data_IF_338721077178
#
_entry.id   IF_338721077178
#
_cell.length_a   1.000
_cell.length_b   1.000
_cell.length_c   1.000
_cell.angle_alpha   90.00
_cell.angle_beta   90.00
_cell.angle_gamma   90.00
#
_symmetry.space_group_name_H-M   'P 1'
#
loop_
_entity.id
_entity.type
_entity.pdbx_description
1 polymer ?
#
# COMPACT_ATOMS: atom_id res chain seq x y z
N UNK A 1 -45.42 40.51 -23.96
CA UNK A 1 -45.00 39.48 -23.01
C UNK A 1 -43.78 38.43 -23.77
N UNK A 2 -42.56 38.61 -23.32
CA UNK A 2 -41.41 37.26 -23.17
C UNK A 2 -41.65 36.42 -22.13
N UNK A 3 -41.50 35.25 -22.70
CA UNK A 3 -41.52 34.29 -21.66
C UNK A 3 -39.50 33.96 -21.22
N UNK A 4 -39.35 34.22 -20.05
CA UNK A 4 -38.02 34.20 -19.75
C UNK A 4 -37.71 32.41 -19.56
N UNK A 5 -37.73 31.63 -20.33
CA UNK A 5 -37.16 29.85 -19.81
C UNK A 5 -36.12 30.36 -19.18
N UNK A 6 -36.20 29.69 -18.06
CA UNK A 6 -35.23 29.24 -16.93
C UNK A 6 -34.62 27.81 -17.13
N UNK A 7 -33.66 27.58 -17.66
CA UNK A 7 -32.47 26.68 -17.62
C UNK A 7 -32.03 26.33 -16.04
N UNK A 8 -32.79 25.33 -15.57
CA UNK A 8 -31.85 24.66 -14.63
C UNK A 8 -31.13 23.72 -14.71
N UNK A 9 -29.88 24.34 -14.74
CA UNK A 9 -28.20 23.26 -14.85
C UNK A 9 -28.60 22.41 -13.10
N UNK A 10 -29.04 21.48 -13.59
CA UNK A 10 -28.85 20.44 -12.26
C UNK A 10 -27.47 19.87 -12.47
N UNK A 11 -26.39 20.58 -11.88
CA UNK A 11 -24.99 20.12 -11.37
C UNK A 11 -25.41 18.68 -10.69
N UNK A 12 -25.36 17.58 -11.33
CA UNK A 12 -24.71 16.37 -11.02
C UNK A 12 -23.30 16.08 -10.13
N UNK A 13 -23.11 16.59 -9.11
CA UNK A 13 -22.14 16.71 -8.41
C UNK A 13 -22.25 15.12 -8.61
N UNK A 14 -21.21 14.72 -9.09
CA UNK A 14 -20.55 13.08 -8.84
C UNK A 14 -20.36 12.57 -7.82
N UNK A 15 -21.00 12.44 -6.70
CA UNK A 15 -20.41 11.83 -5.79
C UNK A 15 -19.37 10.58 -6.03
N UNK A 16 -18.15 10.81 -6.63
CA UNK A 16 -17.20 9.35 -6.85
C UNK A 16 -17.21 8.60 -4.97
N UNK A 17 -17.94 7.24 -5.52
CA UNK A 17 -18.35 6.52 -3.95
C UNK A 17 -16.88 6.51 -3.41
N UNK A 18 -15.97 7.33 -2.73
CA UNK A 18 -15.02 7.22 -1.87
C UNK A 18 -15.17 5.30 -1.59
N UNK A 19 -13.80 5.03 -1.66
CA UNK A 19 -13.99 3.53 -0.93
C UNK A 19 -13.92 3.27 0.48
N UNK A 20 -13.93 2.29 1.34
CA UNK A 20 -14.66 2.19 2.41
C UNK A 20 -13.63 2.47 3.69
N UNK A 21 -13.60 3.46 4.59
CA UNK A 21 -12.99 4.17 5.40
C UNK A 21 -12.37 3.60 6.23
N UNK A 22 -12.36 2.41 6.82
CA UNK A 22 -11.19 1.49 7.41
C UNK A 22 -10.19 1.01 6.06
N UNK A 23 -10.32 1.41 4.99
CA UNK A 23 -9.27 0.89 3.75
C UNK A 23 -8.19 2.37 3.84
N UNK A 24 -9.15 3.44 3.86
CA UNK A 24 -8.00 4.83 3.65
C UNK A 24 -7.74 5.42 5.41
N UNK A 25 -7.04 4.58 5.92
CA UNK A 25 -6.68 5.13 7.71
C UNK A 25 -6.47 6.37 7.29
N UNK A 26 -6.66 7.16 8.35
CA UNK A 26 -6.18 8.68 8.70
C UNK A 26 -5.94 8.73 10.33
N UNK A 27 -4.94 9.21 10.84
CA UNK A 27 -4.57 9.41 12.25
C UNK A 27 -5.93 10.49 12.50
N UNK A 28 -7.03 9.86 13.42
CA UNK A 28 -8.08 10.48 14.12
C UNK A 28 -7.88 10.43 15.63
N UNK A 29 -7.39 9.32 16.11
CA UNK A 29 -7.04 9.62 17.51
C UNK A 29 -5.67 9.83 18.07
N UNK A 30 -5.62 10.20 19.51
CA UNK A 30 -4.56 10.52 20.32
C UNK A 30 -3.65 9.21 20.26
N UNK A 31 -2.55 9.27 19.88
CA UNK A 31 -1.83 8.17 20.29
C UNK A 31 -1.63 7.84 21.48
N UNK A 32 -1.76 6.42 22.01
CA UNK A 32 -1.60 6.12 23.59
C UNK A 32 -0.27 6.42 24.18
N UNK A 33 -0.43 7.36 25.25
CA UNK A 33 0.70 7.79 26.43
C UNK A 33 2.13 6.71 26.28
N UNK A 34 1.32 5.13 26.86
CA UNK A 34 2.03 4.21 26.27
C UNK A 34 3.35 3.69 25.54
N UNK A 35 2.81 3.84 24.07
CA UNK A 35 3.09 4.41 22.77
C UNK A 35 3.93 5.81 22.15
N UNK A 36 4.20 6.30 23.18
CA UNK A 36 5.01 7.73 22.87
C UNK A 36 6.94 7.83 23.15
N UNK A 37 7.26 7.65 22.36
CA UNK A 37 8.97 7.77 22.00
C UNK A 37 9.16 8.80 23.25
N UNK A 38 10.37 8.46 23.92
CA UNK A 38 11.35 9.52 24.66
C UNK A 38 12.19 10.18 23.08
N UNK A 39 12.27 11.62 23.27
CA UNK A 39 13.01 12.13 21.71
C UNK A 39 14.52 11.77 22.00
N UNK A 40 15.11 11.60 23.12
CA UNK A 40 16.23 11.43 23.75
C UNK A 40 16.81 9.87 23.78
N UNK A 41 15.68 9.15 23.69
CA UNK A 41 16.21 7.50 23.29
C UNK A 41 16.74 7.13 21.98
N UNK A 42 18.14 6.40 22.00
CA UNK A 42 18.77 5.41 21.36
C UNK A 42 17.51 4.79 20.58
N UNK A 43 17.91 4.18 19.57
CA UNK A 43 16.72 2.85 19.57
C UNK A 43 17.88 2.19 18.14
N UNK A 44 17.98 1.11 18.19
CA UNK A 44 18.58 -0.14 17.66
C UNK A 44 17.82 -1.23 16.97
N UNK A 45 17.78 -1.63 15.79
CA UNK A 45 17.46 -3.07 15.31
C UNK A 45 18.41 -3.53 15.70
N UNK A 46 18.16 -5.37 15.55
CA UNK A 46 18.89 -6.37 15.59
C UNK A 46 19.48 -6.27 14.26
N UNK A 47 20.82 -6.40 14.34
CA UNK A 47 21.91 -7.03 13.16
C UNK A 47 22.27 -5.51 12.33
N UNK A 48 22.11 -4.17 13.17
CA UNK A 48 22.63 -3.35 12.72
C UNK A 48 23.44 -2.44 14.05
N UNK A 49 24.30 -1.97 13.67
CA UNK A 49 25.27 -1.65 14.97
C UNK A 49 25.14 0.25 15.08
N UNK A 50 23.84 0.88 13.89
CA UNK A 50 23.69 1.82 14.09
C UNK A 50 22.34 2.50 15.72
N UNK A 51 22.89 3.37 15.74
CA UNK A 51 21.60 3.74 17.01
C UNK A 51 20.97 4.94 16.79
N UNK A 52 20.14 5.48 16.57
CA UNK A 52 19.44 6.72 16.20
C UNK A 52 17.87 6.79 17.34
N UNK A 53 17.96 8.03 16.91
CA UNK A 53 16.71 8.94 18.03
C UNK A 53 15.27 8.52 17.00
N UNK A 54 14.50 8.81 17.21
CA UNK A 54 13.06 8.50 16.59
C UNK A 54 12.90 9.67 16.15
N UNK A 55 13.47 10.98 16.24
CA UNK A 55 13.52 11.83 14.97
C UNK A 55 14.13 11.85 13.72
N UNK A 56 15.63 10.94 14.29
CA UNK A 56 16.43 10.44 12.99
C UNK A 56 15.52 9.20 12.19
N UNK A 57 14.53 8.48 12.67
CA UNK A 57 14.23 7.55 12.23
C UNK A 57 13.40 8.20 11.79
N UNK A 58 12.43 9.26 11.49
CA UNK A 58 11.45 10.16 11.07
C UNK A 58 11.88 11.26 10.19
N UNK A 59 12.91 10.91 9.93
CA UNK A 59 13.41 11.68 8.48
C UNK A 59 13.34 11.67 7.13
N UNK A 60 12.08 12.06 6.81
CA UNK A 60 11.42 11.80 5.71
C UNK A 60 12.60 12.13 4.16
N UNK A 61 13.77 12.61 4.58
CA UNK A 61 14.73 12.86 3.64
C UNK A 61 16.01 12.38 3.87
N UNK A 62 16.00 12.27 5.36
CA UNK A 62 16.99 11.03 5.08
C UNK A 62 17.20 9.74 6.04
N UNK A 63 15.80 8.44 5.58
CA UNK A 63 15.48 7.50 6.43
C UNK A 63 16.79 6.44 6.46
N UNK A 64 16.49 5.91 7.77
CA UNK A 64 17.47 5.14 8.31
C UNK A 64 17.82 4.16 7.46
N UNK A 65 19.30 3.80 6.97
CA UNK A 65 19.61 2.92 6.22
C UNK A 65 20.26 1.80 7.31
N UNK A 66 19.44 0.92 8.01
CA UNK A 66 19.87 -0.26 9.02
C UNK A 66 20.88 -1.38 8.46
N UNK A 67 20.96 -1.26 6.67
CA UNK A 67 21.81 -2.51 6.65
C UNK A 67 22.33 -2.25 5.09
N UNK A 68 23.21 -1.22 5.05
CA UNK A 68 23.79 -1.21 3.89
C UNK A 68 24.53 -1.61 2.75
N UNK A 69 24.53 -3.30 3.51
CA UNK A 69 25.43 -4.30 2.76
C UNK A 69 24.67 -5.18 1.96
N UNK A 70 23.34 -5.02 2.38
CA UNK A 70 22.25 -5.96 1.84
C UNK A 70 21.67 -6.06 0.90
N UNK A 71 21.90 -4.52 -0.37
CA UNK A 71 21.72 -3.64 -1.42
C UNK A 71 23.01 -3.51 -2.05
N UNK A 72 22.18 -3.09 -2.88
CA UNK A 72 22.81 -1.76 -3.83
C UNK A 72 22.98 -0.48 -3.40
N UNK A 73 24.10 -0.02 -4.13
CA UNK A 73 23.71 1.63 -3.29
C UNK A 73 22.40 2.73 -3.19
N UNK A 74 21.85 2.71 -2.88
CA UNK A 74 20.70 3.76 -2.89
C UNK A 74 21.12 4.88 -3.77
N UNK A 75 20.65 5.19 -5.02
CA UNK A 75 20.15 6.46 -5.94
C UNK A 75 20.45 7.69 -4.87
N UNK A 76 20.39 8.65 -5.30
CA UNK A 76 20.44 9.85 -4.37
C UNK A 76 18.56 10.64 -4.10
N UNK A 77 17.48 10.31 -5.18
CA UNK A 77 16.17 10.41 -5.25
C UNK A 77 15.43 9.29 -3.89
N UNK A 78 16.55 8.15 -4.26
CA UNK A 78 16.04 6.94 -2.94
C UNK A 78 16.10 7.16 -1.54
N UNK A 79 17.46 7.71 -1.78
CA UNK A 79 18.06 7.82 -0.21
C UNK A 79 17.88 9.34 0.19
N UNK A 80 17.63 10.34 -0.66
CA UNK A 80 17.33 12.15 0.11
C UNK A 80 16.12 12.59 -0.53
N UNK A 81 15.30 12.20 -1.56
CA UNK A 81 14.63 12.93 -2.13
C UNK A 81 15.36 14.11 -3.12
N UNK A 82 14.01 14.93 -2.99
CA UNK A 82 14.59 16.13 -4.27
C UNK A 82 14.05 17.48 -2.93
N UNK A 83 15.33 18.11 -3.05
CA UNK A 83 14.44 19.75 -2.00
C UNK A 83 13.36 19.41 -1.18
N UNK A 84 12.34 20.05 -0.89
CA UNK A 84 11.50 20.08 -0.21
C UNK A 84 10.45 19.72 -0.50
N UNK A 85 10.31 19.36 -1.37
CA UNK A 85 9.31 19.00 -2.19
C UNK A 85 8.94 17.58 -2.65
N UNK A 86 9.95 17.05 -2.17
CA UNK A 86 10.20 15.25 -2.66
C UNK A 86 10.51 14.60 -1.44
N UNK A 87 9.95 13.71 -0.65
CA UNK A 87 10.72 13.14 0.60
C UNK A 87 11.54 11.85 -0.46
N UNK A 88 12.67 10.75 0.24
CA UNK A 88 13.25 10.17 0.02
C UNK A 88 12.09 8.80 -0.09
N UNK A 89 11.87 8.51 -1.27
CA UNK A 89 11.59 7.35 -1.79
C UNK A 89 11.82 6.09 -0.50
N UNK A 90 12.77 5.72 0.08
CA UNK A 90 13.13 4.83 1.07
C UNK A 90 12.44 5.18 2.49
N UNK A 91 11.76 6.49 2.52
CA UNK A 91 11.09 6.95 3.42
C UNK A 91 9.72 6.33 3.60
N UNK A 92 9.27 6.14 2.60
CA UNK A 92 7.86 5.32 2.09
C UNK A 92 7.42 3.64 2.07
N UNK A 93 8.52 3.60 1.16
CA UNK A 93 8.49 2.21 0.49
C UNK A 93 10.17 1.77 1.14
N UNK A 94 10.61 1.70 1.76
CA UNK A 94 11.56 1.01 2.58
C UNK A 94 12.59 0.89 1.66
N UNK A 95 14.01 0.36 2.17
CA UNK A 95 15.14 -0.06 2.09
C UNK A 95 14.78 -1.08 1.14
N UNK A 96 13.95 -2.19 1.77
CA UNK A 96 13.45 -3.44 1.55
C UNK A 96 12.46 -3.47 -0.04
N UNK A 97 12.55 -2.14 -0.23
CA UNK A 97 11.17 -1.56 -1.27
C UNK A 97 9.65 -2.30 -0.87
N UNK A 98 9.32 -3.07 0.10
CA UNK A 98 8.16 -3.87 0.40
C UNK A 98 7.10 -2.69 1.04
N UNK A 99 7.51 -1.36 1.36
CA UNK A 99 6.83 -0.57 1.96
C UNK A 99 5.96 -0.93 3.09
N UNK A 100 4.96 -0.11 3.41
CA UNK A 100 4.15 -0.44 4.45
C UNK A 100 2.54 -1.05 4.09
N UNK A 101 1.81 -0.93 4.74
CA UNK A 101 0.65 -1.44 4.41
C UNK A 101 -0.45 0.11 3.45
N UNK A 102 0.07 1.31 4.11
CA UNK A 102 0.24 2.77 3.72
C UNK A 102 0.61 3.21 2.59
N UNK A 103 1.91 2.63 1.92
CA UNK A 103 2.44 2.66 0.71
C UNK A 103 2.43 1.42 -0.20
N UNK A 104 2.80 1.40 -1.34
CA UNK A 104 3.26 0.28 -2.32
C UNK A 104 4.43 -0.47 -2.04
N UNK A 105 4.31 -1.88 -2.07
CA UNK A 105 5.54 -2.35 -2.86
C UNK A 105 5.97 -2.14 -3.87
N UNK A 106 7.59 -2.17 -4.15
CA UNK A 106 7.81 -1.68 -5.53
C UNK A 106 8.94 -2.52 -5.59
N UNK A 107 9.43 -3.77 -4.67
CA UNK A 107 10.20 -4.87 -5.03
C UNK A 107 10.16 -5.70 -5.96
N UNK A 108 10.66 -6.03 -7.10
CA UNK A 108 10.54 -7.18 -8.39
C UNK A 108 9.69 -6.66 -9.15
N UNK A 109 9.21 -5.50 -9.12
CA UNK A 109 8.23 -4.82 -9.76
C UNK A 109 8.83 -4.64 -11.37
N UNK A 110 8.26 -4.80 -12.72
CA UNK A 110 8.92 -4.17 -14.02
C UNK A 110 9.06 -2.61 -13.97
N UNK A 111 10.36 -2.22 -14.21
CA UNK A 111 11.28 -1.42 -14.58
C UNK A 111 9.70 -0.33 -15.10
N UNK A 112 9.50 -0.50 -16.51
CA UNK A 112 8.48 0.01 -17.41
C UNK A 112 6.97 0.13 -16.73
N UNK A 113 6.58 -0.54 -15.52
CA UNK A 113 5.48 -0.74 -14.70
C UNK A 113 5.48 0.56 -14.02
N UNK A 114 7.07 0.36 -13.10
CA UNK A 114 6.97 1.53 -12.35
C UNK A 114 7.18 3.18 -12.71
N UNK A 115 7.99 3.18 -14.00
CA UNK A 115 8.19 4.64 -15.00
C UNK A 115 6.81 4.75 -15.12
N UNK A 116 5.78 3.63 -15.57
CA UNK A 116 4.37 4.45 -16.31
C UNK A 116 3.27 4.36 -14.65
N UNK A 117 3.72 3.83 -13.71
CA UNK A 117 3.29 4.42 -12.72
C UNK A 117 3.18 5.84 -12.03
N UNK A 118 4.74 6.15 -12.51
CA UNK A 118 5.36 7.90 -12.23
C UNK A 118 4.04 8.57 -12.57
N UNK A 119 4.41 8.12 -14.15
CA UNK A 119 3.65 9.09 -15.33
C UNK A 119 2.14 9.28 -14.93
N UNK A 120 1.43 7.85 -14.65
CA UNK A 120 0.18 8.41 -14.26
C UNK A 120 -0.33 8.98 -13.05
N UNK A 121 0.75 9.33 -11.86
CA UNK A 121 0.91 10.18 -10.97
C UNK A 121 0.75 11.53 -11.45
N UNK A 122 1.37 11.95 -12.16
CA UNK A 122 2.21 12.99 -13.04
C UNK A 122 1.18 13.67 -14.04
N UNK A 123 0.36 12.47 -14.58
CA UNK A 123 -0.71 13.04 -15.99
C UNK A 123 -1.95 13.31 -15.17
N UNK A 124 -2.27 12.31 -13.96
CA UNK A 124 -3.50 12.16 -13.34
C UNK A 124 -4.48 11.38 -13.51
N UNK A 125 -4.18 10.46 -14.05
CA UNK A 125 -4.54 9.11 -14.99
C UNK A 125 -4.62 8.08 -13.48
N UNK A 126 -3.97 8.57 -12.35
CA UNK A 126 -3.84 7.73 -11.36
C UNK A 126 -3.93 8.84 -10.24
N UNK A 127 -4.49 8.83 -9.26
CA UNK A 127 -4.62 10.02 -8.50
C UNK A 127 -4.07 9.07 -7.19
N UNK A 128 -3.28 9.72 -6.07
CA UNK A 128 -3.30 9.13 -4.79
C UNK A 128 -3.79 10.11 -3.85
N UNK A 129 -4.27 9.75 -2.68
CA UNK A 129 -4.69 10.54 -1.64
C UNK A 129 -3.80 11.48 -0.78
N UNK A 130 -2.65 11.15 -0.81
CA UNK A 130 -1.55 11.75 0.15
C UNK A 130 -0.47 12.89 -1.03
N UNK A 131 0.85 11.87 -1.58
CA UNK A 131 1.51 12.72 -1.90
C UNK A 131 2.26 12.08 -3.72
N UNK A 132 2.01 11.15 -4.06
CA UNK A 132 2.48 10.50 -5.40
C UNK A 132 2.20 11.27 -6.41
N UNK A 133 1.09 11.96 -6.55
CA UNK A 133 0.46 13.05 -7.53
C UNK A 133 1.74 14.18 -7.38
N UNK A 134 1.77 14.63 -6.10
CA UNK A 134 2.76 15.59 -6.04
C UNK A 134 4.18 15.44 -6.30
N UNK A 135 4.58 14.77 -5.26
CA UNK A 135 6.06 13.99 -6.03
C UNK A 135 6.30 13.51 -7.20
N UNK A 136 5.56 13.30 -8.10
CA UNK A 136 5.83 13.17 -9.53
C UNK A 136 5.72 14.23 -10.65
N UNK A 137 5.37 15.61 -9.72
CA UNK A 137 5.54 16.44 -10.48
C UNK A 137 6.74 17.22 -10.50
N UNK A 138 7.84 16.85 -9.69
CA UNK A 138 8.94 17.27 -9.33
C UNK A 138 10.18 16.35 -9.54
N UNK A 139 9.84 15.03 -9.78
CA UNK A 139 10.86 14.48 -10.14
C UNK A 139 11.27 14.45 -11.99
N UNK A 140 12.47 14.04 -12.10
CA UNK A 140 12.58 13.82 -13.36
C UNK A 140 12.42 12.62 -13.98
N UNK A 141 12.68 11.95 -15.36
CA UNK A 141 12.36 10.70 -15.95
C UNK A 141 13.63 10.16 -15.75
N UNK A 142 14.85 10.82 -15.51
CA UNK A 142 16.43 9.93 -15.69
C UNK A 142 15.83 9.71 -13.66
N UNK A 143 15.40 10.10 -12.83
CA UNK A 143 15.24 9.82 -11.40
C UNK A 143 14.65 8.84 -11.24
N UNK A 144 13.21 9.01 -12.21
CA UNK A 144 12.09 8.26 -11.65
C UNK A 144 12.54 6.53 -12.29
N UNK A 145 13.59 7.00 -13.63
CA UNK A 145 13.92 5.49 -14.07
C UNK A 145 15.34 4.81 -13.26
N UNK A 146 16.13 5.64 -12.42
CA UNK A 146 16.76 5.22 -11.31
C UNK A 146 16.40 4.62 -9.85
N UNK A 147 15.13 5.04 -9.73
CA UNK A 147 14.30 4.24 -8.54
C UNK A 147 13.83 3.25 -8.97
N UNK A 148 13.59 3.00 -10.27
CA UNK A 148 12.53 2.14 -11.00
C UNK A 148 14.02 0.57 -11.40
N UNK A 149 14.58 1.18 -11.76
CA UNK A 149 16.03 0.47 -11.68
C UNK A 149 16.49 -0.23 -10.53
N UNK A 150 16.38 0.32 -9.10
CA UNK A 150 16.60 0.09 -7.94
C UNK A 150 16.06 -0.78 -7.46
N UNK A 151 14.25 -0.42 -7.37
CA UNK A 151 13.46 -1.14 -6.62
C UNK A 151 13.10 -2.99 -7.42
N UNK A 152 13.41 -2.88 -8.95
CA UNK A 152 13.22 -3.84 -9.59
C UNK A 152 13.69 -4.75 -9.17
N UNK A 153 15.28 -4.64 -9.11
CA UNK A 153 16.46 -5.11 -8.89
C UNK A 153 15.89 -5.89 -7.37
N UNK A 154 14.97 -5.42 -6.64
CA UNK A 154 14.79 -6.20 -5.28
C UNK A 154 13.85 -7.21 -5.48
N UNK A 155 14.70 -8.22 -4.49
CA UNK A 155 13.84 -9.71 -4.69
C UNK A 155 12.78 -9.27 -3.16
N UNK A 156 11.29 -9.09 -4.22
CA UNK A 156 10.26 -9.20 -3.12
C UNK A 156 10.80 -10.53 -2.28
N UNK A 157 10.23 -9.87 -0.46
CA UNK A 157 10.36 -11.03 0.59
C UNK A 157 8.96 -11.06 0.90
N UNK A 158 8.84 -12.64 1.68
CA UNK A 158 7.23 -12.32 2.75
C UNK A 158 6.58 -11.45 4.03
N UNK A 159 5.99 -10.84 3.63
CA UNK A 159 5.60 -9.31 4.19
C UNK A 159 4.45 -9.46 5.06
N UNK A 160 3.15 -10.44 4.75
CA UNK A 160 2.47 -10.69 5.13
C UNK A 160 2.94 -12.07 5.80
N UNK A 161 3.54 -12.19 6.95
CA UNK A 161 3.12 -13.22 8.13
C UNK A 161 2.86 -14.25 8.34
N UNK A 162 1.21 -13.76 8.53
CA UNK A 162 0.19 -14.58 8.78
C UNK A 162 -1.40 -14.22 8.39
N UNK A 163 -2.12 -14.55 7.84
CA UNK A 163 -3.91 -14.37 7.52
C UNK A 163 -4.67 -15.01 8.78
N UNK A 164 -5.27 -14.61 9.69
CA UNK A 164 -6.09 -14.62 10.42
C UNK A 164 -7.65 -14.54 10.18
N UNK A 165 -8.01 -15.91 10.03
CA UNK A 165 -9.89 -15.68 9.94
C UNK A 165 -9.52 -15.37 11.37
N UNK A 166 -11.44 -14.56 11.50
CA UNK A 166 -11.64 -14.61 12.73
C UNK A 166 -12.71 -13.36 12.85
N UNK A 167 -13.92 -13.44 13.31
CA UNK A 167 -14.57 -12.15 13.92
C UNK A 167 -14.53 -11.50 14.76
N UNK A 168 -13.40 -11.13 15.33
CA UNK A 168 -13.15 -10.05 16.21
C UNK A 168 -11.58 -10.44 16.28
N UNK A 169 -11.47 -9.09 16.49
CA UNK A 169 -9.46 -8.65 16.54
C UNK A 169 -9.08 -8.00 17.80
N UNK A 170 -8.01 -7.70 18.25
CA UNK A 170 -7.02 -6.91 18.91
C UNK A 170 -7.84 -5.11 18.67
N UNK A 171 -8.25 -4.68 19.80
CA UNK A 171 -8.53 -3.07 19.70
C UNK A 171 -7.35 -2.35 19.51
N UNK A 172 -7.84 -1.36 18.08
CA UNK A 172 -6.44 -1.52 17.32
C UNK A 172 -6.44 0.63 17.39
N UNK A 173 -5.77 1.11 16.75
CA UNK A 173 -5.16 2.19 16.58
C UNK A 173 -4.73 2.70 15.57
N UNK A 174 -4.44 4.07 14.65
CA UNK A 174 -4.02 4.53 14.01
C UNK A 174 -2.99 5.34 14.47
N UNK A 175 -1.43 4.82 14.37
CA UNK A 175 -0.63 5.77 14.77
C UNK A 175 0.24 6.30 13.54
N UNK A 176 1.26 6.53 13.85
CA UNK A 176 2.68 7.31 12.89
C UNK A 176 2.61 6.63 12.17
N UNK A 177 2.84 7.06 10.81
CA UNK A 177 2.75 6.82 9.43
C UNK A 177 1.89 5.97 8.90
N UNK A 178 0.66 6.28 9.53
CA UNK A 178 -0.56 5.99 9.18
C UNK A 178 -1.03 4.18 8.90
N UNK A 179 -0.31 3.54 9.96
CA UNK A 179 0.04 2.18 10.61
C UNK A 179 -1.54 1.95 11.75
N UNK A 180 -1.63 0.73 11.65
CA UNK A 180 -2.50 0.21 12.74
C UNK A 180 -1.99 -0.38 13.81
N UNK A 181 -2.07 -0.05 14.47
CA UNK A 181 -1.22 -0.81 16.21
C UNK A 181 -1.81 -1.60 16.76
N UNK A 182 -1.95 -2.45 17.67
CA UNK A 182 -2.61 -2.93 18.83
C UNK A 182 -2.52 -2.09 19.70
N UNK A 183 -3.80 -1.47 20.53
CA UNK A 183 -4.04 -1.01 21.92
C UNK A 183 -2.93 -1.30 22.69
N UNK A 184 -2.78 -0.47 24.01
CA UNK A 184 -1.46 -1.16 24.57
C UNK A 184 -2.46 -1.33 25.66
N UNK A 185 -3.35 -0.56 26.16
CA UNK A 185 -4.49 -1.23 27.31
C UNK A 185 -5.47 -2.71 26.81
N UNK A 186 -4.89 -3.50 25.75
CA UNK A 186 -5.53 -4.25 25.41
C UNK A 186 -7.09 -4.49 24.61
N UNK A 187 -7.90 -5.35 24.95
CA UNK A 187 -9.39 -5.03 24.47
C UNK A 187 -9.36 -6.11 23.18
N UNK A 188 -10.53 -6.13 23.14
CA UNK A 188 -10.94 -6.59 21.27
C UNK A 188 -12.30 -5.89 21.11
N UNK A 189 -12.36 -6.32 19.42
CA UNK A 189 -13.32 -5.21 18.62
C UNK A 189 -13.81 -6.13 17.48
N UNK A 190 -15.08 -6.26 17.17
CA UNK A 190 -15.78 -6.78 15.85
C UNK A 190 -14.70 -6.74 14.90
N UNK A 191 -14.49 -7.33 13.79
CA UNK A 191 -13.99 -7.17 12.56
C UNK A 191 -14.81 -6.30 11.96
N UNK A 192 -15.76 -7.33 11.90
CA UNK A 192 -16.91 -7.35 10.47
C UNK A 192 -16.67 -7.39 9.44
N UNK A 193 -17.15 -6.90 8.08
CA UNK A 193 -16.52 -7.18 6.57
C UNK A 193 -15.37 -6.71 6.39
N UNK A 194 -14.33 -6.22 6.98
CA UNK A 194 -13.05 -5.88 6.73
C UNK A 194 -11.94 -6.70 6.84
N UNK A 195 -10.96 -5.90 6.06
CA UNK A 195 -9.45 -6.56 5.96
C UNK A 195 -8.86 -5.81 6.53
N UNK A 196 -7.94 -5.96 8.22
CA UNK A 196 -6.56 -4.83 8.57
C UNK A 196 -5.43 -6.00 8.37
N UNK A 197 -4.23 -4.84 8.43
CA UNK A 197 -3.20 -5.42 9.13
C UNK A 197 -2.60 -4.85 10.47
N UNK A 198 -1.79 -5.15 10.85
CA UNK A 198 -0.96 -4.53 12.12
C UNK A 198 0.42 -5.54 12.20
N UNK A 199 1.44 -4.78 12.51
CA UNK A 199 2.89 -4.83 12.57
C UNK A 199 2.93 -6.29 13.43
N UNK A 200 3.47 -7.19 13.24
CA UNK A 200 3.97 -8.48 14.04
C UNK A 200 4.88 -7.88 15.07
N UNK A 201 5.39 -7.33 14.87
CA UNK A 201 6.66 -6.15 15.88
C UNK A 201 6.64 -4.37 15.75
N UNK A 202 5.40 -4.04 16.74
CA UNK A 202 5.84 -2.51 16.63
C UNK A 202 6.59 -2.17 16.90
N UNK A 203 7.93 -2.57 17.60
CA UNK A 203 9.27 -1.88 17.35
C UNK A 203 9.98 -1.73 16.32
N UNK A 204 9.51 -3.05 15.37
CA UNK A 204 10.46 -3.09 14.45
C UNK A 204 9.76 -2.19 13.19
N UNK A 205 8.51 -1.80 13.60
CA UNK A 205 7.82 -1.41 12.38
C UNK A 205 7.70 0.08 12.59
N UNK A 206 8.11 0.60 14.14
CA UNK A 206 8.45 2.30 14.14
C UNK A 206 9.60 2.53 13.90
N UNK A 207 10.49 1.43 13.78
CA UNK A 207 12.07 1.83 13.63
C UNK A 207 12.47 2.06 11.59
N UNK A 208 11.31 1.59 11.26
CA UNK A 208 11.69 1.41 9.82
C UNK A 208 12.15 -0.08 9.33
N UNK A 209 12.25 -0.64 9.90
CA UNK A 209 13.50 -1.68 9.84
C UNK A 209 12.50 -2.78 8.26
N UNK A 210 13.46 -2.75 7.79
CA UNK A 210 13.11 -3.06 6.12
C UNK A 210 12.65 -4.48 5.86
N UNK A 211 13.01 -5.66 7.13
CA UNK A 211 12.03 -7.03 7.24
C UNK A 211 11.09 -7.14 8.26
N UNK A 212 10.40 -5.98 8.59
CA UNK A 212 9.40 -5.62 9.78
C UNK A 212 8.24 -6.56 9.49
N UNK A 213 7.72 -7.74 9.57
CA UNK A 213 6.41 -8.19 8.74
C UNK A 213 5.00 -7.62 9.29
N UNK A 214 4.05 -8.07 8.69
CA UNK A 214 2.71 -7.89 9.09
C UNK A 214 2.01 -9.02 9.58
N UNK A 215 0.72 -8.90 10.27
CA UNK A 215 -0.09 -10.01 10.47
C UNK A 215 -1.61 -9.03 9.94
N UNK A 216 -2.28 -9.53 8.63
CA UNK A 216 -3.49 -9.43 8.16
C UNK A 216 -4.39 -10.50 9.27
N UNK A 217 -5.67 -9.56 9.51
CA UNK A 217 -7.02 -10.43 9.97
C UNK A 217 -8.21 -10.08 8.75
N UNK A 218 -8.71 -11.51 8.76
CA UNK A 218 -10.01 -11.23 8.00
C UNK A 218 -11.24 -11.83 8.26
N UNK A 219 -12.17 -11.87 8.13
CA UNK A 219 -13.87 -12.69 7.92
C UNK A 219 -13.52 -13.92 7.97
N UNK A 220 -14.61 -14.95 8.60
CA UNK A 220 -14.11 -16.36 8.46
C UNK A 220 -14.43 -16.68 7.21
N UNK A 221 -13.59 -17.77 6.66
CA UNK A 221 -14.22 -18.32 4.92
C UNK A 221 -13.56 -17.22 4.14
N UNK A 222 -12.83 -16.06 4.34
CA UNK A 222 -12.12 -15.12 3.00
C UNK A 222 -11.29 -15.99 1.97
N UNK A 223 -10.43 -16.61 3.12
CA UNK A 223 -9.39 -17.29 2.26
C UNK A 223 -9.96 -18.47 0.83
N UNK A 224 -11.14 -18.91 1.68
CA UNK A 224 -11.37 -19.89 0.58
C UNK A 224 -12.35 -19.07 -0.51
N UNK A 225 -12.97 -18.76 -0.40
CA UNK A 225 -13.79 -17.54 -1.08
C UNK A 225 -13.04 -16.83 -2.12
N UNK A 226 -12.17 -15.89 -1.82
CA UNK A 226 -10.86 -15.30 -2.16
C UNK A 226 -10.34 -16.61 -3.43
N UNK A 227 -9.93 -17.61 -2.95
CA UNK A 227 -9.30 -18.49 -3.58
C UNK A 227 -10.39 -18.77 -4.85
N UNK A 228 -10.79 -19.07 -5.01
CA UNK A 228 -12.26 -19.37 -5.69
C UNK A 228 -12.76 -18.14 -6.77
N UNK A 229 -12.91 -17.17 -6.06
CA UNK A 229 -12.40 -15.51 -7.24
C UNK A 229 -11.42 -15.64 -8.06
N UNK A 230 -10.16 -15.44 -7.33
CA UNK A 230 -9.24 -15.49 -7.63
C UNK A 230 -8.99 -16.10 -9.02
N UNK A 231 -8.92 -17.80 -8.88
CA UNK A 231 -8.95 -18.53 -9.39
C UNK A 231 -9.54 -19.29 -10.70
N UNK A 232 -11.40 -18.80 -10.72
CA UNK A 232 -12.30 -18.91 -11.61
C UNK A 232 -12.90 -17.71 -11.58
N UNK A 233 -12.81 -16.76 -11.46
CA UNK A 233 -13.39 -15.50 -11.35
C UNK A 233 -14.87 -15.81 -11.02
N UNK A 234 -15.08 -16.48 -9.94
CA UNK A 234 -16.18 -17.22 -9.20
C UNK A 234 -17.92 -16.45 -9.88
N UNK A 235 -17.70 -16.42 -11.21
CA UNK A 235 -19.39 -15.79 -11.94
C UNK A 235 -18.75 -14.23 -12.33
N UNK A 236 -18.46 -13.83 -11.01
CA UNK A 236 -18.16 -12.07 -11.60
C UNK A 236 -16.80 -11.67 -11.84
N UNK A 237 -15.45 -11.98 -12.10
CA UNK A 237 -14.75 -11.71 -12.77
C UNK A 237 -14.54 -12.36 -13.38
N UNK A 238 -12.83 -12.30 -13.88
CA UNK A 238 -11.80 -12.87 -14.72
C UNK A 238 -10.55 -13.66 -13.50
N UNK A 239 -10.39 -14.71 -14.13
CA UNK A 239 -9.15 -15.52 -13.44
C UNK A 239 -8.21 -14.40 -13.00
N UNK A 240 -7.55 -14.40 -12.33
CA UNK A 240 -6.28 -13.12 -11.94
C UNK A 240 -4.93 -13.37 -12.78
N UNK A 241 -4.65 -14.78 -12.65
CA UNK A 241 -3.73 -15.50 -13.52
C UNK A 241 -3.95 -15.13 -14.59
N UNK A 242 -4.86 -15.19 -15.29
CA UNK A 242 -5.01 -14.67 -16.97
C UNK A 242 -4.14 -13.73 -17.76
N UNK A 243 -3.84 -12.55 -16.72
CA UNK A 243 -2.84 -11.42 -16.56
C UNK A 243 -1.77 -11.65 -15.77
N UNK A 244 -2.01 -11.72 -14.78
CA UNK A 244 -0.91 -11.47 -13.66
C UNK A 244 0.05 -12.90 -13.39
N UNK A 245 0.07 -13.88 -14.19
CA UNK A 245 1.03 -14.93 -14.43
C UNK A 245 0.19 -16.41 -13.50
N UNK A 246 0.35 -17.24 -13.96
CA UNK A 246 0.18 -18.87 -13.59
C UNK A 246 0.11 -18.84 -11.98
N UNK A 247 1.43 -18.22 -11.48
CA UNK A 247 1.54 -18.01 -9.83
C UNK A 247 1.32 -16.47 -9.08
N UNK A 248 0.68 -15.73 -10.09
CA UNK A 248 0.61 -14.32 -9.09
C UNK A 248 1.19 -13.87 -9.28
N UNK A 249 2.85 -13.39 -9.55
CA UNK A 249 4.03 -13.27 -9.84
C UNK A 249 4.36 -11.94 -10.97
N UNK A 250 3.39 -12.03 -12.15
CA UNK A 250 3.71 -10.80 -12.69
C UNK A 250 4.19 -11.48 -14.02
N UNK A 251 4.98 -11.15 -14.47
CA UNK A 251 5.60 -11.85 -15.88
C UNK A 251 5.48 -11.56 -17.07
N UNK A 252 4.28 -11.15 -17.67
CA UNK A 252 3.69 -10.80 -18.80
C UNK A 252 3.43 -10.15 -19.03
N UNK A 253 3.34 -9.18 -20.36
CA UNK A 253 3.53 -7.95 -20.44
C UNK A 253 3.68 -6.57 -19.83
N UNK A 254 4.20 -7.04 -18.71
CA UNK A 254 4.55 -6.15 -17.59
C UNK A 254 3.59 -5.66 -16.77
N UNK A 255 2.55 -6.69 -16.76
CA UNK A 255 1.87 -7.07 -15.27
C UNK A 255 2.46 -7.21 -13.77
N UNK A 256 2.54 -6.62 -12.74
CA UNK A 256 3.07 -6.47 -11.85
C UNK A 256 2.58 -7.85 -11.19
N UNK A 257 3.24 -8.33 -9.95
CA UNK A 257 3.06 -9.61 -9.03
C UNK A 257 2.10 -8.71 -8.25
N UNK A 258 0.69 -10.25 -7.83
CA UNK A 258 -0.35 -9.71 -6.78
C UNK A 258 -0.16 -10.56 -5.69
N UNK A 259 0.75 -11.04 -5.64
CA UNK A 259 1.19 -11.91 -4.46
C UNK A 259 1.24 -12.05 -3.43
N UNK A 260 1.58 -12.02 -2.24
CA UNK A 260 2.55 -12.01 -1.14
C UNK A 260 2.33 -10.54 -0.43
N UNK A 261 1.72 -9.29 -1.19
CA UNK A 261 1.29 -8.08 -1.24
C UNK A 261 0.30 -7.59 0.28
N UNK A 262 0.51 -6.35 0.59
CA UNK A 262 -0.11 -5.96 1.69
C UNK A 262 -2.11 -6.12 1.40
N UNK A 263 -2.45 -6.88 1.97
CA UNK A 263 -3.77 -6.92 1.65
C UNK A 263 -4.46 -5.29 1.43
N UNK A 264 -4.14 -4.32 2.58
CA UNK A 264 -5.08 -3.07 2.58
C UNK A 264 -4.46 -2.54 1.76
N UNK A 265 -3.33 -1.98 1.27
CA UNK A 265 -2.94 -1.68 0.02
C UNK A 265 -3.53 -2.04 -1.07
N UNK A 266 -3.95 -3.67 -1.40
CA UNK A 266 -4.28 -4.13 -2.34
C UNK A 266 -5.90 -3.79 -2.68
N UNK A 267 -6.65 -3.97 -1.95
CA UNK A 267 -7.95 -3.25 -1.43
C UNK A 267 -8.46 -1.97 -2.40
N UNK A 268 -7.57 -1.18 -1.73
CA UNK A 268 -7.52 0.10 -2.01
C UNK A 268 -7.20 0.60 -3.28
N UNK A 269 -6.41 -0.41 -4.33
CA UNK A 269 -6.24 -0.82 -5.76
C UNK A 269 -7.64 -1.33 -6.55
N UNK A 270 -7.53 -2.19 -5.73
CA UNK A 270 -9.09 -2.74 -6.08
C UNK A 270 -10.58 -1.33 -6.60
N UNK A 271 -10.33 -0.55 -5.41
CA UNK A 271 -11.53 0.43 -5.67
C UNK A 271 -10.90 1.49 -5.79
N UNK A 272 -9.92 1.89 -6.63
CA UNK A 272 -9.31 2.71 -7.56
C UNK A 272 -9.41 1.99 -9.03
N UNK A 273 -9.38 1.40 -9.04
CA UNK A 273 -9.67 0.74 -10.91
C UNK A 273 -11.35 0.95 -10.96
N UNK A 274 -12.07 0.38 -9.92
CA UNK A 274 -13.36 0.28 -10.15
C UNK A 274 -14.35 1.83 -9.72
N UNK A 275 -13.84 2.11 -9.30
CA UNK A 275 -13.86 4.46 -9.48
C UNK A 275 -13.13 4.68 -10.43
N UNK A 276 -12.11 4.23 -10.77
CA UNK A 276 -11.43 5.07 -11.80
C UNK A 276 -10.45 6.03 -11.35
N UNK A 277 -10.48 5.88 -9.97
CA UNK A 277 -8.96 7.08 -9.66
C UNK A 277 -8.18 6.33 -10.21
N UNK A 278 -7.76 5.21 -10.02
CA UNK A 278 -6.69 4.66 -11.02
C UNK A 278 -6.73 4.08 -12.24
N UNK A 279 -6.63 5.19 -13.09
CA UNK A 279 -6.96 4.98 -14.81
C UNK A 279 -5.63 4.52 -15.39
N UNK A 280 -5.98 5.23 -16.62
CA UNK A 280 -4.39 5.25 -17.62
C UNK A 280 -4.74 3.99 -19.00
N UNK A 281 -3.85 3.66 -19.57
CA UNK A 281 -4.38 2.55 -20.77
C UNK A 281 -4.44 1.38 -20.05
N UNK A 282 -3.08 0.85 -18.95
CA UNK A 282 -3.73 -0.13 -18.33
C UNK A 282 -4.59 -0.31 -17.47
N UNK A 283 -5.29 0.93 -16.30
CA UNK A 283 -6.14 0.78 -15.68
C UNK A 283 -7.46 0.33 -16.14
N UNK A 284 -7.67 0.81 -17.75
CA UNK A 284 -8.66 0.40 -18.20
C UNK A 284 -9.03 -0.95 -18.43
N UNK A 285 -7.80 -1.84 -18.74
CA UNK A 285 -7.94 -3.22 -18.70
C UNK A 285 -8.61 -3.71 -17.10
N UNK A 286 -8.10 -3.60 -16.19
CA UNK A 286 -8.46 -3.40 -14.67
C UNK A 286 -10.23 -3.11 -14.17
N UNK A 287 -10.54 -2.02 -14.99
CA UNK A 287 -11.89 -1.53 -14.58
C UNK A 287 -12.70 -2.81 -15.08
N UNK A 288 -12.63 -3.68 -15.95
CA UNK A 288 -14.25 -4.66 -16.21
C UNK A 288 -14.02 -5.61 -15.33
N UNK A 289 -12.16 -5.91 -14.93
CA UNK A 289 -12.42 -6.93 -13.89
C UNK A 289 -13.03 -7.02 -12.72
N UNK A 290 -12.70 -5.67 -12.30
CA UNK A 290 -13.28 -4.88 -10.97
C UNK A 290 -15.07 -4.53 -10.73
N UNK A 291 -15.23 -4.38 -11.96
CA UNK A 291 -16.79 -3.88 -12.12
C UNK A 291 -17.94 -4.69 -11.71
N UNK A 292 -17.65 -5.45 -11.09
CA UNK A 292 -19.00 -6.57 -10.41
C UNK A 292 -18.48 -7.02 -8.96
N UNK A 293 -17.33 -6.70 -8.59
CA UNK A 293 -17.19 -7.29 -7.46
C UNK A 293 -17.34 -6.49 -6.16
N UNK A 294 -17.86 -6.92 -4.92
CA UNK A 294 -18.48 -6.05 -4.12
C UNK A 294 -17.41 -6.06 -3.00
N UNK A 295 -17.47 -4.99 -2.01
CA UNK A 295 -16.35 -4.83 -1.22
C UNK A 295 -15.96 -6.41 -0.47
N UNK A 296 -16.99 -7.57 -0.09
CA UNK A 296 -16.79 -8.64 0.20
C UNK A 296 -16.33 -9.34 -0.35
N UNK A 297 -16.44 -9.13 -1.81
CA UNK A 297 -15.80 -10.07 -2.93
C UNK A 297 -13.70 -9.48 -2.95
N UNK A 298 -13.67 -8.40 -2.38
CA UNK A 298 -12.71 -7.90 -2.58
C UNK A 298 -11.77 -8.62 -1.14
N UNK A 299 -12.41 -8.02 -0.12
CA UNK A 299 -12.20 -8.51 0.96
C UNK A 299 -10.85 -10.02 1.00
N UNK A 300 -12.04 -11.16 0.25
CA UNK A 300 -12.01 -12.14 0.37
C UNK A 300 -10.66 -12.48 -0.91
N UNK A 301 -10.73 -11.77 -2.22
CA UNK A 301 -9.77 -11.64 -3.04
C UNK A 301 -8.50 -11.55 -2.30
N UNK A 302 -8.18 -10.21 -1.65
CA UNK A 302 -6.96 -9.85 -1.24
C UNK A 302 -6.41 -10.50 0.12
N UNK A 303 -7.45 -11.42 0.86
CA UNK A 303 -7.20 -12.10 2.18
C UNK A 303 -6.45 -13.46 1.68
N UNK A 304 -7.12 -14.05 0.44
CA UNK A 304 -6.14 -14.93 0.00
C UNK A 304 -5.11 -14.83 -0.87
N UNK A 305 -4.45 -13.67 -1.30
CA UNK A 305 -3.60 -13.47 -1.93
C UNK A 305 -2.24 -12.94 -0.99
N UNK A 306 -2.94 -12.30 -0.22
CA UNK A 306 -1.84 -12.05 0.85
C UNK A 306 -1.09 -13.40 1.89
N UNK A 307 -2.07 -14.55 1.75
CA UNK A 307 -1.32 -15.72 2.28
C UNK A 307 -0.38 -16.58 1.14
N UNK A 308 -0.39 -15.82 -0.28
CA UNK A 308 0.40 -16.57 -1.09
C UNK A 308 1.94 -15.88 -0.72
N UNK A 309 3.35 -16.40 -1.27
CA UNK A 309 4.37 -16.03 -0.98
C UNK A 309 5.00 -15.56 -2.72
N UNK A 310 5.49 -14.11 -2.30
CA UNK A 310 5.15 -13.16 -3.31
C UNK A 310 6.50 -13.55 -4.80
#
# INVERSE_FOLDING_TARGET
>A
MRLLSLSLFLLTSSLFAQGPEWAYQSVTEEIPEAHHFDPNELRSVPGSDLQLTQDQIDDHWNPPDWFPNDHAPWPEIVAHGKGREVRACAACHLASGMGHPESSQLAGYPVSYLVRQMEYFRTGERTDRYWMNRFAEYISDEEILEAAEYFSAIEPIKWVMDVIETDTVPRTYIGDGRMRFIHPDGGTEELGYKIIEVPEDRELATTRHPYSGFIAYTPVGSIERGRNLVTTGGGKTLPCAACHGADLRGGFLDYPGIAGGSPVYSIRQLYDFQTGTRGGAMGALMSPVVANLTTEDMVDIVAYLATLDP
#
